data_IF_410947582450
#
_entry.id   IF_410947582450
#
_cell.length_a   1.000
_cell.length_b   1.000
_cell.length_c   1.000
_cell.angle_alpha   90.00
_cell.angle_beta   90.00
_cell.angle_gamma   90.00
#
_symmetry.space_group_name_H-M   'P 1'
#
loop_
_entity.id
_entity.type
_entity.pdbx_description
1 polymer ?
#
# COMPACT_ATOMS: atom_id res chain seq x y z
N UNK A 1 -16.51 0.50 5.16
CA UNK A 1 -15.95 -0.69 5.76
C UNK A 1 -15.74 -0.03 7.02
N UNK A 2 -15.69 -1.16 7.90
CA UNK A 2 -15.67 -1.28 9.91
C UNK A 2 -14.21 -0.97 9.75
N UNK A 3 -14.13 -0.05 10.71
CA UNK A 3 -12.71 0.15 11.76
C UNK A 3 -12.08 -0.90 11.98
N UNK A 4 -12.52 -1.73 12.26
CA UNK A 4 -12.31 -2.98 12.39
C UNK A 4 -11.22 -3.21 11.23
N UNK A 5 -12.08 -3.86 10.12
CA UNK A 5 -11.55 -3.90 8.99
C UNK A 5 -10.31 -2.87 8.23
N UNK A 6 -10.37 -1.58 8.64
CA UNK A 6 -9.35 -0.66 8.30
C UNK A 6 -8.14 -1.00 9.58
N UNK A 7 -7.97 -1.68 10.62
CA UNK A 7 -7.10 -2.06 11.59
C UNK A 7 -6.62 -3.67 10.79
N UNK A 8 -7.49 -4.68 10.66
CA UNK A 8 -6.84 -5.65 9.86
C UNK A 8 -6.18 -5.35 8.61
N UNK A 9 -6.23 -4.55 8.18
CA UNK A 9 -5.78 -3.99 6.68
C UNK A 9 -4.25 -4.00 7.39
N UNK A 10 -4.09 -3.31 8.19
CA UNK A 10 -2.76 -1.99 9.11
C UNK A 10 -1.93 -3.48 9.95
N UNK A 11 -3.07 -4.54 10.07
CA UNK A 11 -2.03 -5.57 10.67
C UNK A 11 -1.39 -6.24 9.58
N UNK A 12 -2.33 -6.67 8.30
CA UNK A 12 -1.93 -7.21 7.55
C UNK A 12 -0.27 -6.23 6.57
N UNK A 13 -0.35 -5.11 6.70
CA UNK A 13 0.61 -4.36 6.15
C UNK A 13 1.49 -5.05 6.90
N UNK A 14 1.41 -4.48 8.12
CA UNK A 14 2.15 -5.07 9.50
C UNK A 14 3.31 -6.12 9.65
N UNK A 15 2.33 -7.45 9.18
CA UNK A 15 3.30 -9.03 9.03
C UNK A 15 3.95 -9.06 8.44
N UNK A 16 4.06 -7.99 7.06
CA UNK A 16 5.23 -8.29 6.32
C UNK A 16 6.76 -8.08 6.59
N UNK A 17 7.71 -9.22 6.77
CA UNK A 17 9.02 -8.81 6.82
C UNK A 17 9.44 -7.26 7.18
N UNK A 18 10.21 -6.92 8.03
CA UNK A 18 10.81 -5.44 8.44
C UNK A 18 9.90 -4.34 8.28
N UNK A 19 8.43 -5.05 8.17
CA UNK A 19 7.21 -3.04 8.07
C UNK A 19 7.39 -3.02 9.10
N UNK A 20 7.06 -1.23 9.58
CA UNK A 20 7.08 -0.39 10.66
C UNK A 20 6.08 0.63 10.25
N UNK A 21 5.52 1.00 11.53
CA UNK A 21 4.71 2.56 10.73
C UNK A 21 5.05 3.45 10.87
N UNK A 22 5.36 4.39 9.98
CA UNK A 22 5.89 6.02 10.40
C UNK A 22 4.96 6.94 10.36
N UNK A 23 4.77 8.17 10.71
CA UNK A 23 4.16 9.20 10.33
C UNK A 23 4.81 10.68 10.06
N UNK A 24 5.55 10.71 8.37
CA UNK A 24 6.12 11.48 8.03
C UNK A 24 5.58 12.61 7.89
N UNK A 25 3.73 12.49 7.52
CA UNK A 25 2.78 13.66 7.16
C UNK A 25 1.99 14.00 8.38
N UNK A 26 2.53 13.65 9.56
CA UNK A 26 1.33 13.73 10.69
C UNK A 26 0.89 12.52 11.05
N UNK A 27 -0.57 13.06 11.29
CA UNK A 27 -1.15 11.93 12.32
C UNK A 27 -2.04 10.79 10.75
N UNK A 28 -1.74 11.43 10.14
CA UNK A 28 -2.38 10.80 8.81
C UNK A 28 -2.09 11.55 7.68
N UNK A 29 -1.37 10.36 6.91
CA UNK A 29 -1.99 8.96 6.58
C UNK A 29 -0.63 8.06 7.86
N UNK A 30 -1.49 7.03 7.91
CA UNK A 30 -0.69 6.11 8.71
C UNK A 30 0.11 5.62 7.28
N UNK A 31 1.98 5.72 7.71
CA UNK A 31 2.37 5.20 6.59
C UNK A 31 3.27 3.78 6.91
N UNK A 32 3.23 2.81 6.27
CA UNK A 32 4.24 1.90 6.51
C UNK A 32 5.31 1.48 5.32
N UNK A 33 6.52 1.20 6.22
CA UNK A 33 7.59 1.52 5.59
C UNK A 33 8.34 0.01 5.43
N UNK A 34 8.91 -0.23 4.64
CA UNK A 34 10.11 -1.15 4.68
C UNK A 34 11.85 -1.06 4.44
N UNK A 35 12.69 -1.03 4.86
CA UNK A 35 13.40 -0.51 5.03
C UNK A 35 13.76 1.09 4.03
N UNK A 36 13.06 1.99 5.36
CA UNK A 36 12.86 3.30 4.81
C UNK A 36 12.09 3.92 3.92
N UNK A 37 11.47 2.65 3.04
CA UNK A 37 10.54 3.41 1.25
C UNK A 37 9.08 3.16 2.06
N UNK A 38 8.18 3.64 1.95
CA UNK A 38 6.84 3.77 1.94
C UNK A 38 6.17 2.69 0.74
N UNK A 39 5.66 1.68 1.35
CA UNK A 39 4.91 1.29 0.63
C UNK A 39 3.20 0.82 0.86
N UNK A 40 2.99 1.83 1.60
CA UNK A 40 1.56 1.94 2.36
C UNK A 40 0.98 2.80 3.04
N UNK A 41 0.01 3.31 2.52
CA UNK A 41 -0.13 5.15 3.18
C UNK A 41 -1.87 4.90 3.22
N UNK A 42 -2.06 4.32 4.61
CA UNK A 42 -3.48 4.05 4.61
C UNK A 42 -4.10 5.47 5.64
N UNK A 43 -5.31 5.81 4.92
CA UNK A 43 -6.12 6.97 5.30
C UNK A 43 -7.44 6.47 6.06
N UNK A 44 -7.55 6.32 7.64
CA UNK A 44 -8.78 5.83 8.36
C UNK A 44 -9.95 6.85 8.66
N UNK A 45 -10.02 7.71 8.27
CA UNK A 45 -11.43 8.37 8.28
C UNK A 45 -12.09 8.05 7.69
N UNK A 46 -13.72 8.02 8.20
CA UNK A 46 -14.50 7.17 8.28
C UNK A 46 -15.17 7.87 6.85
N UNK A 47 -14.87 9.15 6.46
CA UNK A 47 -15.25 9.78 5.24
C UNK A 47 -14.75 9.83 4.16
N UNK A 48 -13.30 9.39 4.16
CA UNK A 48 -12.36 9.13 3.02
C UNK A 48 -11.60 7.96 3.46
N UNK A 49 -12.34 6.77 3.97
CA UNK A 49 -11.05 5.62 3.79
C UNK A 49 -10.34 5.10 2.47
N UNK A 50 -8.87 5.25 2.50
CA UNK A 50 -8.61 4.46 1.47
C UNK A 50 -7.23 4.30 1.99
N UNK A 51 -6.49 3.49 0.53
CA UNK A 51 -5.01 2.90 0.84
C UNK A 51 -4.33 3.37 -0.26
N UNK A 52 -3.41 4.30 -0.12
CA UNK A 52 -2.12 4.09 -1.54
C UNK A 52 -1.10 2.52 -1.33
N UNK A 53 -1.36 2.90 -2.60
CA UNK A 53 0.02 1.35 -2.84
C UNK A 53 0.71 1.28 -3.82
N UNK A 54 1.87 1.33 -4.13
CA UNK A 54 3.00 0.98 -4.79
C UNK A 54 2.75 0.06 -5.76
N UNK A 55 2.54 0.24 -7.42
CA UNK A 55 2.97 -1.01 -8.14
C UNK A 55 3.37 -0.62 -9.28
N UNK A 56 3.90 -1.65 -10.01
CA UNK A 56 4.09 -1.88 -11.56
C UNK A 56 3.54 -1.10 -12.25
N UNK A 57 3.38 -0.54 -13.41
CA UNK A 57 2.63 0.30 -14.34
C UNK A 57 1.11 -0.82 -14.83
N UNK A 58 1.61 -2.21 -15.57
CA UNK A 58 1.03 -3.04 -16.08
C UNK A 58 -0.02 -3.44 -15.20
N UNK A 59 0.51 -3.50 -13.26
CA UNK A 59 -0.41 -4.24 -12.75
C UNK A 59 -1.16 -3.23 -12.22
N UNK A 60 -0.58 -2.18 -12.11
CA UNK A 60 -1.88 -0.85 -11.56
C UNK A 60 -2.39 -0.83 -12.64
N UNK A 61 -2.09 -0.59 -13.90
CA UNK A 61 -3.58 -0.99 -14.80
C UNK A 61 -4.78 -2.02 -14.92
N UNK A 62 -3.71 -3.13 -14.75
CA UNK A 62 -5.09 -4.24 -14.49
C UNK A 62 -6.03 -3.99 -13.30
N UNK A 63 -5.38 -3.75 -12.04
CA UNK A 63 -6.14 -3.19 -10.97
C UNK A 63 -7.62 -2.07 -11.33
N UNK A 64 -6.83 -1.15 -11.52
CA UNK A 64 -7.79 -0.26 -12.23
C UNK A 64 -8.64 -0.67 -13.03
N UNK A 65 -8.36 -0.87 -14.11
CA UNK A 65 -9.44 -1.74 -15.30
C UNK A 65 -10.61 -3.16 -14.68
N UNK A 66 -10.16 -3.48 -13.29
CA UNK A 66 -10.85 -4.09 -12.52
C UNK A 66 -11.81 -3.63 -11.61
N UNK A 67 -11.66 -2.32 -11.05
CA UNK A 67 -12.36 -2.04 -10.60
C UNK A 67 -12.50 -0.34 -10.87
N UNK A 68 -12.78 0.04 -12.17
CA UNK A 68 -12.88 1.47 -11.96
C UNK A 68 -13.27 2.04 -11.00
N UNK A 69 -12.83 3.66 -10.61
CA UNK A 69 -13.40 4.82 -10.16
C UNK A 69 -12.97 4.30 -8.24
N UNK A 70 -12.87 2.85 -7.92
CA UNK A 70 -12.46 2.55 -6.82
C UNK A 70 -10.34 2.25 -6.63
N UNK A 71 -10.42 2.09 -7.70
CA UNK A 71 -8.86 1.67 -7.79
C UNK A 71 -8.73 2.64 -8.25
N UNK A 72 -7.94 4.02 -8.21
CA UNK A 72 -7.68 5.20 -9.25
C UNK A 72 -6.10 5.04 -9.03
N UNK A 73 -5.89 5.86 -9.75
CA UNK A 73 -3.90 6.44 -10.15
C UNK A 73 -3.44 7.20 -8.90
N UNK A 74 -2.16 7.39 -7.88
CA UNK A 74 -1.91 8.33 -7.04
C UNK A 74 -1.75 9.14 -7.65
N UNK A 75 -3.44 10.10 -7.46
CA UNK A 75 -3.11 11.30 -8.59
C UNK A 75 -2.39 12.82 -7.49
N UNK A 76 -2.48 12.39 -6.17
CA UNK A 76 -1.54 13.24 -5.47
C UNK A 76 -0.47 13.38 -6.11
N UNK A 77 0.45 12.38 -6.41
CA UNK A 77 1.75 12.29 -6.59
C UNK A 77 1.70 13.65 -8.20
N UNK A 78 2.93 14.12 -8.17
CA UNK A 78 3.31 14.47 -9.58
C UNK A 78 2.91 13.57 -10.85
N UNK A 79 2.32 14.19 -12.00
CA UNK A 79 1.86 13.57 -13.14
C UNK A 79 2.80 12.33 -13.10
N UNK A 80 4.31 12.21 -13.60
CA UNK A 80 5.43 11.12 -13.84
C UNK A 80 5.53 10.26 -13.12
N UNK A 81 4.90 10.43 -12.06
CA UNK A 81 4.60 8.91 -10.61
C UNK A 81 3.41 8.67 -10.13
N UNK A 82 2.29 8.72 -11.22
CA UNK A 82 1.09 8.43 -11.01
C UNK A 82 0.86 7.09 -11.52
N UNK A 83 1.18 6.61 -12.28
CA UNK A 83 1.36 5.14 -12.89
C UNK A 83 2.19 4.25 -11.79
N UNK A 84 3.06 4.46 -11.17
CA UNK A 84 3.39 3.99 -10.21
C UNK A 84 2.97 3.59 -8.61
N UNK A 85 1.48 4.35 -8.88
CA UNK A 85 0.99 4.54 -6.80
C UNK A 85 -0.42 3.91 -8.03
N UNK A 86 -1.37 3.40 -6.87
CA UNK A 86 -2.92 2.96 -6.95
C UNK A 86 -3.65 3.76 -5.05
N UNK A 87 -4.41 4.30 -5.81
CA UNK A 87 -5.46 4.70 -4.23
C UNK A 87 -6.50 3.35 -4.01
N UNK A 88 -6.66 3.14 -3.39
CA UNK A 88 -8.28 1.87 -3.27
C UNK A 88 -9.14 2.43 -2.16
N UNK A 89 -10.14 3.00 -3.08
CA UNK A 89 -10.94 3.37 -1.81
C UNK A 89 -11.38 2.71 -1.33
N UNK A 90 -11.78 2.02 0.16
CA UNK A 90 -12.16 1.63 1.47
C UNK A 90 -13.47 1.40 1.27
N UNK A 91 -14.40 1.26 0.46
CA UNK A 91 -15.51 0.93 0.59
C UNK A 91 -16.58 -0.24 0.35
N UNK A 92 -15.72 -1.67 0.16
CA UNK A 92 -16.05 -2.81 0.19
C UNK A 92 -16.13 -3.31 -1.31
N UNK A 93 -16.26 -2.30 -2.25
CA UNK A 93 -16.23 -3.17 -3.89
C UNK A 93 -14.99 -3.48 -4.04
N UNK A 94 -14.24 -3.73 -3.39
CA UNK A 94 -12.51 -4.65 -3.58
C UNK A 94 -12.82 -5.81 -2.29
N UNK A 95 -12.81 -7.12 -2.93
CA UNK A 95 -12.89 -8.12 -1.97
C UNK A 95 -11.17 -7.61 -1.12
N UNK A 96 -11.10 -8.32 0.27
CA UNK A 96 -10.14 -8.51 1.08
C UNK A 96 -9.40 -9.20 0.79
N UNK A 97 -9.34 -10.23 -0.21
CA UNK A 97 -8.49 -11.07 -0.53
C UNK A 97 -7.60 -10.45 -1.38
N UNK A 98 -8.21 -9.66 -2.48
CA UNK A 98 -7.47 -9.25 -3.72
C UNK A 98 -7.03 -8.11 -3.11
N UNK A 99 -7.40 -6.87 -2.29
CA UNK A 99 -6.72 -5.93 -1.60
C UNK A 99 -5.43 -6.66 -0.86
N UNK A 100 -5.34 -7.71 -0.43
CA UNK A 100 -4.03 -8.43 0.46
C UNK A 100 -3.39 -8.84 -0.90
N UNK A 101 -3.78 -9.30 -2.49
CA UNK A 101 -2.88 -9.48 -3.52
C UNK A 101 -2.45 -7.83 -3.83
N UNK A 102 -2.96 -7.13 -3.57
CA UNK A 102 -2.69 -5.90 -4.06
C UNK A 102 -1.39 -5.29 -2.76
N UNK A 103 -1.51 -5.47 -1.65
CA UNK A 103 -0.74 -4.62 -0.44
C UNK A 103 0.27 -5.91 -0.71
N UNK A 104 0.46 -7.02 -1.49
CA UNK A 104 1.61 -8.04 -1.43
C UNK A 104 2.20 -7.43 -2.47
N UNK A 105 2.11 -6.87 -3.51
CA UNK A 105 2.58 -6.66 -4.99
C UNK A 105 3.34 -5.59 -4.55
N UNK A 106 2.78 -4.36 -3.71
CA UNK A 106 3.22 -3.25 -3.63
C UNK A 106 4.30 -3.76 -2.50
N UNK A 107 4.28 -4.13 -1.42
CA UNK A 107 5.64 -4.81 -0.60
C UNK A 107 6.73 -5.55 -1.88
N UNK A 108 6.52 -6.15 -2.25
CA UNK A 108 7.44 -6.90 -3.38
C UNK A 108 8.01 -5.95 -3.91
N UNK A 109 7.53 -4.48 -4.97
CA UNK A 109 7.76 -4.03 -5.34
C UNK A 109 8.66 -3.03 -5.34
N UNK A 110 8.44 -2.39 -3.49
CA UNK A 110 8.92 -1.53 -2.62
C UNK A 110 10.55 -2.52 -2.66
N UNK A 111 10.33 -3.80 -2.16
CA UNK A 111 11.10 -4.42 -1.25
C UNK A 111 12.36 -4.63 -2.50
N UNK A 112 12.12 -5.07 -3.70
CA UNK A 112 13.05 -5.48 -5.08
C UNK A 112 14.00 -3.92 -5.21
N UNK A 113 13.68 -2.83 -4.97
CA UNK A 113 14.34 -1.54 -4.69
C UNK A 113 15.52 -1.35 -3.61
N UNK A 114 15.44 -1.86 -2.57
CA UNK A 114 16.24 -2.24 -1.40
C UNK A 114 17.28 -2.46 -1.70
N UNK A 115 18.50 -1.88 -1.29
CA UNK A 115 19.70 -1.84 -1.20
C UNK A 115 19.74 -3.64 -0.86
N UNK A 116 20.85 -4.69 -1.85
CA UNK A 116 21.16 -5.73 -1.47
C UNK A 116 21.61 -5.91 0.17
N UNK A 117 22.42 -5.78 0.86
CA UNK A 117 22.24 -5.57 2.26
C UNK A 117 20.76 -5.55 3.36
N UNK A 118 20.21 -4.50 3.04
CA UNK A 118 19.14 -4.43 3.79
C UNK A 118 18.10 -5.69 3.09
N UNK A 119 18.39 -5.68 2.01
CA UNK A 119 16.77 -7.34 1.69
C UNK A 119 17.62 -8.52 2.15
N UNK A 120 18.87 -8.86 2.47
CA UNK A 120 19.22 -9.88 3.13
C UNK A 120 19.15 -10.13 4.75
N UNK A 121 19.18 -9.04 5.17
CA UNK A 121 18.89 -8.91 6.52
C UNK A 121 17.38 -9.05 6.76
N UNK A 122 16.76 -8.80 6.40
CA UNK A 122 15.34 -8.46 6.57
C UNK A 122 14.60 -10.28 5.58
N UNK A 123 15.66 -10.63 5.11
CA UNK A 123 15.34 -12.13 4.70
C UNK A 123 15.76 -13.23 5.90
N UNK A 124 17.02 -12.77 6.44
CA UNK A 124 17.56 -13.52 7.31
C UNK A 124 16.88 -13.19 8.89
N UNK A 125 15.69 -12.33 8.94
CA UNK A 125 15.76 -11.67 10.72
C UNK A 125 14.22 -13.08 10.57
N UNK A 126 13.92 -13.34 9.80
CA UNK A 126 12.64 -14.11 9.74
C UNK A 126 12.32 -15.94 9.94
#
# INVERSE_FOLDING_TARGET
MKDEAVKGILDYCLSKPGAYIDFPFGETPVCVKVGKRLFAQVYPKREDRKITLNCAVAAGEFFRGMYPGTVVRGYHCPPQLQPYFNTVHLNGEVPEAELMMMIDHSYNTVFKKLPRSTRSELTHSV
#
